data_IF_823917826986
#
_entry.id   IF_823917826986
#
_cell.length_a   1.000
_cell.length_b   1.000
_cell.length_c   1.000
_cell.angle_alpha   90.00
_cell.angle_beta   90.00
_cell.angle_gamma   90.00
#
_symmetry.space_group_name_H-M   'P 1'
#
loop_
_entity.id
_entity.type
_entity.pdbx_description
1 polymer ?
#
# COMPACT_ATOMS: atom_id res chain seq x y z
N UNK A 1 14.28 18.84 -27.19
CA UNK A 1 13.39 19.62 -25.70
C UNK A 1 13.88 19.74 -24.28
N UNK A 2 13.91 20.45 -23.93
CA UNK A 2 14.59 20.49 -22.75
C UNK A 2 14.01 19.36 -21.38
N UNK A 3 15.04 18.69 -20.60
CA UNK A 3 14.75 17.33 -19.70
C UNK A 3 13.62 17.51 -18.96
N UNK A 4 13.76 18.96 -18.23
CA UNK A 4 12.28 19.57 -17.69
C UNK A 4 11.01 19.62 -18.23
N UNK A 5 11.11 19.75 -19.66
CA UNK A 5 9.45 19.85 -20.70
C UNK A 5 9.31 18.58 -20.80
N UNK A 6 9.72 17.03 -20.69
CA UNK A 6 10.08 15.78 -20.84
C UNK A 6 9.29 15.32 -19.72
N UNK A 7 9.79 15.73 -18.31
CA UNK A 7 9.38 15.35 -16.88
C UNK A 7 8.10 15.75 -16.83
N UNK A 8 7.70 17.15 -17.13
CA UNK A 8 6.60 17.89 -17.05
C UNK A 8 5.69 17.22 -17.66
N UNK A 9 5.51 16.97 -18.93
CA UNK A 9 4.75 15.99 -19.93
C UNK A 9 4.61 14.89 -19.22
N UNK A 10 5.26 13.99 -18.60
CA UNK A 10 5.29 12.73 -18.44
C UNK A 10 4.33 12.71 -17.12
N UNK A 11 4.73 14.18 -16.04
CA UNK A 11 3.87 14.07 -15.31
C UNK A 11 2.23 14.30 -15.34
N UNK A 12 1.95 14.96 -15.90
CA UNK A 12 0.58 15.76 -16.65
C UNK A 12 0.06 14.02 -17.26
N UNK A 13 0.97 13.27 -18.12
CA UNK A 13 0.27 11.70 -18.70
C UNK A 13 0.37 10.96 -17.16
N UNK A 14 1.18 11.14 -16.28
CA UNK A 14 0.43 10.40 -15.57
C UNK A 14 -0.87 10.29 -14.49
N UNK A 15 -0.79 11.99 -14.10
CA UNK A 15 -1.87 12.28 -13.29
C UNK A 15 -2.76 11.52 -14.11
N UNK A 16 -2.94 12.15 -15.72
CA UNK A 16 -4.53 11.90 -15.94
C UNK A 16 -4.50 9.96 -16.29
N UNK A 17 -3.34 9.24 -16.31
CA UNK A 17 -3.39 7.71 -16.26
C UNK A 17 -3.91 7.27 -14.99
N UNK A 18 -3.32 7.44 -13.85
CA UNK A 18 -3.54 7.67 -12.71
C UNK A 18 -4.96 7.98 -12.07
N UNK A 19 -5.82 8.91 -12.78
CA UNK A 19 -6.81 9.81 -12.41
C UNK A 19 -7.98 8.48 -13.26
N UNK A 20 -7.70 8.12 -14.49
CA UNK A 20 -8.51 7.08 -14.83
C UNK A 20 -8.72 6.05 -14.99
N UNK A 21 -7.54 5.32 -13.90
CA UNK A 21 -7.67 4.04 -13.36
C UNK A 21 -8.14 2.87 -14.51
N UNK A 22 -8.05 3.39 -15.87
CA UNK A 22 -8.14 2.13 -17.06
C UNK A 22 -7.11 1.54 -17.09
N UNK A 23 -5.31 1.33 -16.62
CA UNK A 23 -4.24 0.60 -16.75
C UNK A 23 -4.46 0.54 -15.56
N UNK A 24 -3.50 -0.30 -15.07
CA UNK A 24 -3.18 -0.69 -13.47
C UNK A 24 -2.05 0.00 -13.55
N UNK A 25 -1.98 0.63 -12.32
CA UNK A 25 -1.06 1.95 -11.74
C UNK A 25 0.60 1.56 -11.95
N UNK A 26 0.87 -0.14 -11.88
CA UNK A 26 1.68 -0.60 -11.45
C UNK A 26 2.67 -1.07 -13.16
N UNK A 27 1.70 -1.13 -14.05
CA UNK A 27 1.93 -0.76 -15.36
C UNK A 27 2.42 0.72 -15.61
N UNK A 28 1.39 1.20 -15.77
CA UNK A 28 1.39 2.47 -15.94
C UNK A 28 2.82 3.26 -15.13
N UNK A 29 3.29 2.86 -14.41
CA UNK A 29 4.69 3.34 -13.49
C UNK A 29 6.26 3.10 -14.43
N UNK A 30 5.53 1.28 -14.42
CA UNK A 30 6.82 1.01 -15.27
C UNK A 30 7.08 1.32 -16.80
N UNK A 31 6.31 1.80 -17.02
CA UNK A 31 5.98 2.41 -18.63
C UNK A 31 6.63 4.06 -18.53
N UNK A 32 5.90 4.68 -17.51
CA UNK A 32 6.68 6.08 -17.62
C UNK A 32 8.06 5.64 -17.28
N UNK A 33 8.72 4.80 -16.51
CA UNK A 33 10.24 4.81 -15.83
C UNK A 33 10.96 4.62 -16.92
N UNK A 34 10.66 3.43 -17.82
CA UNK A 34 10.72 3.32 -19.12
C UNK A 34 11.19 4.25 -20.21
N UNK A 35 10.48 5.20 -20.28
CA UNK A 35 10.33 6.30 -21.25
C UNK A 35 10.79 7.33 -20.56
N UNK A 36 11.55 7.49 -19.27
CA UNK A 36 12.46 8.43 -18.97
C UNK A 36 13.68 8.05 -19.01
N UNK A 37 14.24 6.48 -18.87
CA UNK A 37 15.48 6.09 -19.79
C UNK A 37 15.97 6.20 -21.08
N UNK A 38 14.39 6.21 -21.66
CA UNK A 38 14.90 6.20 -23.60
C UNK A 38 15.18 7.77 -23.91
N UNK A 39 14.42 8.79 -22.80
CA UNK A 39 14.14 9.94 -23.15
C UNK A 39 15.73 10.60 -22.66
N UNK A 40 16.70 9.43 -22.45
CA UNK A 40 18.34 10.37 -21.52
C UNK A 40 17.88 10.94 -20.13
N UNK A 41 16.72 11.26 -20.07
CA UNK A 41 16.41 11.98 -18.83
C UNK A 41 16.97 11.60 -17.81
N UNK A 42 16.50 10.65 -17.32
CA UNK A 42 17.48 9.46 -16.08
C UNK A 42 17.98 8.25 -16.48
N UNK A 43 19.52 7.89 -15.90
CA UNK A 43 20.31 6.85 -16.00
C UNK A 43 19.27 5.77 -15.52
N UNK A 44 19.57 4.66 -16.29
CA UNK A 44 19.56 3.42 -15.22
C UNK A 44 19.68 2.89 -13.92
N UNK A 45 20.74 3.40 -13.79
CA UNK A 45 21.09 3.52 -12.32
C UNK A 45 20.54 4.24 -11.50
N UNK A 46 20.06 5.62 -12.01
CA UNK A 46 19.07 6.36 -10.98
C UNK A 46 17.33 5.84 -11.10
N UNK A 47 17.14 5.25 -12.22
CA UNK A 47 15.84 4.46 -12.13
C UNK A 47 15.71 3.60 -11.32
N UNK A 48 16.82 2.78 -10.76
CA UNK A 48 16.74 1.44 -9.82
C UNK A 48 17.11 2.26 -8.30
N UNK A 49 17.93 3.08 -8.37
CA UNK A 49 18.14 3.29 -7.04
C UNK A 49 16.87 3.85 -6.22
N UNK A 50 15.91 3.97 -7.11
CA UNK A 50 14.48 4.04 -5.93
C UNK A 50 13.82 2.48 -5.27
N UNK A 51 14.61 1.37 -6.06
CA UNK A 51 13.92 0.31 -5.44
C UNK A 51 15.01 -0.04 -4.42
N UNK A 52 16.14 0.36 -4.64
CA UNK A 52 17.40 0.36 -3.00
C UNK A 52 17.02 1.14 -2.14
N UNK A 53 15.90 2.26 -1.60
CA UNK A 53 15.83 2.75 -0.66
C UNK A 53 15.04 2.04 0.65
N UNK A 54 15.65 2.38 1.17
CA UNK A 54 14.68 2.09 2.83
C UNK A 54 13.21 1.30 3.30
N UNK A 55 12.99 2.97 2.65
CA UNK A 55 11.58 2.39 2.69
C UNK A 55 10.97 1.08 2.08
N UNK A 56 11.17 0.78 0.65
CA UNK A 56 10.59 -0.42 -0.08
C UNK A 56 11.40 -1.10 1.14
N UNK A 57 11.69 -1.88 1.89
CA UNK A 57 12.48 -2.76 2.49
C UNK A 57 11.54 -2.76 3.72
N UNK A 58 11.18 -1.74 4.22
CA UNK A 58 10.46 -1.56 5.60
C UNK A 58 8.96 -1.97 5.03
N UNK A 59 8.64 -1.40 4.14
CA UNK A 59 6.90 -1.90 3.30
C UNK A 59 7.35 -3.34 3.47
N UNK A 60 8.19 -4.13 2.51
CA UNK A 60 8.18 -5.78 2.27
C UNK A 60 8.57 -6.22 3.85
N UNK A 61 8.88 -6.22 4.60
CA UNK A 61 9.13 -6.09 5.93
C UNK A 61 7.79 -5.94 6.65
N UNK A 62 7.15 -5.03 6.63
CA UNK A 62 5.38 -4.60 6.81
C UNK A 62 4.51 -6.13 6.47
N UNK A 63 4.54 -6.29 5.05
CA UNK A 63 3.91 -7.18 4.13
C UNK A 63 4.13 -8.67 5.56
N UNK A 64 5.51 -8.99 5.13
CA UNK A 64 6.10 -10.03 5.57
C UNK A 64 5.14 -10.17 7.48
N UNK A 65 5.59 -9.32 8.45
CA UNK A 65 5.04 -8.95 9.71
C UNK A 65 3.54 -9.68 9.53
N UNK A 66 3.04 -9.03 8.61
CA UNK A 66 1.49 -8.86 8.64
C UNK A 66 1.03 -10.13 8.12
N UNK A 67 1.39 -10.61 7.08
CA UNK A 67 1.44 -12.19 6.71
C UNK A 67 1.43 -13.19 7.72
N UNK A 68 2.77 -13.36 8.34
CA UNK A 68 2.50 -14.17 9.77
C UNK A 68 1.82 -14.01 10.84
N UNK A 69 1.48 -12.57 11.03
CA UNK A 69 -0.15 -12.31 11.98
C UNK A 69 -1.44 -12.98 11.31
N UNK A 70 -1.57 -13.28 9.59
CA UNK A 70 -2.40 -13.74 9.65
C UNK A 70 -2.42 -15.03 9.85
N UNK A 71 -1.50 -15.76 9.69
CA UNK A 71 -1.19 -16.87 9.27
C UNK A 71 -0.38 -17.89 10.72
N UNK A 72 -0.34 -17.14 11.55
CA UNK A 72 -0.12 -17.74 13.02
C UNK A 72 -1.86 -17.82 13.63
N UNK A 73 -3.24 -16.94 13.10
CA UNK A 73 -4.42 -16.90 13.78
C UNK A 73 -4.42 -16.04 15.37
N UNK A 74 -3.24 -14.92 14.73
CA UNK A 74 -3.17 -13.92 16.08
C UNK A 74 -4.56 -13.05 15.62
N UNK A 75 -4.82 -12.73 14.35
CA UNK A 75 -6.05 -12.25 13.77
C UNK A 75 -7.38 -12.72 14.56
N UNK A 76 -7.86 -13.99 14.16
CA UNK A 76 -8.62 -14.88 14.60
C UNK A 76 -8.63 -14.83 16.10
N UNK A 77 -8.09 -15.14 16.70
CA UNK A 77 -7.56 -15.00 18.32
C UNK A 77 -8.34 -13.64 18.94
N UNK A 78 -7.56 -12.47 18.49
CA UNK A 78 -8.00 -10.89 18.54
C UNK A 78 -9.67 -11.33 18.28
N UNK A 79 -10.39 -10.85 17.41
CA UNK A 79 -11.54 -10.97 16.78
C UNK A 79 -12.64 -11.85 17.99
N UNK A 80 -12.09 -13.18 18.05
CA UNK A 80 -13.00 -13.98 18.91
C UNK A 80 -12.98 -13.42 20.37
N UNK A 81 -11.93 -12.60 20.95
CA UNK A 81 -12.20 -12.29 22.23
C UNK A 81 -12.96 -10.42 22.16
N UNK A 82 -13.03 -9.71 20.62
CA UNK A 82 -13.57 -9.10 20.71
C UNK A 82 -15.04 -9.09 20.69
N UNK A 83 -15.50 -10.52 20.04
CA UNK A 83 -16.71 -10.77 20.05
C UNK A 83 -17.62 -11.28 21.39
N UNK A 84 -16.36 -11.69 22.18
CA UNK A 84 -16.99 -11.96 23.58
C UNK A 84 -16.89 -11.00 24.65
N UNK A 85 -16.49 -10.00 24.37
CA UNK A 85 -16.24 -8.48 25.62
C UNK A 85 -17.29 -8.02 24.88
N UNK A 86 -17.86 -8.32 23.42
CA UNK A 86 -19.04 -7.06 23.22
C UNK A 86 -20.40 -7.90 23.61
N UNK A 87 -20.37 -9.21 23.58
CA UNK A 87 -21.56 -9.44 24.44
C UNK A 87 -22.51 -9.29 23.97
N UNK A 88 -22.57 -9.32 22.47
CA UNK A 88 -23.72 -9.54 21.69
C UNK A 88 -24.68 -8.28 21.20
N UNK A 89 -23.98 -7.23 21.78
CA UNK A 89 -24.43 -5.88 21.39
C UNK A 89 -23.36 -5.76 20.13
N UNK A 90 -24.14 -5.08 18.74
CA UNK A 90 -23.86 -4.97 17.50
C UNK A 90 -22.79 -3.45 17.48
N UNK A 91 -23.71 -2.32 18.36
CA UNK A 91 -22.92 -1.05 18.38
C UNK A 91 -21.64 -1.40 19.02
N UNK A 92 -21.84 -2.30 20.18
CA UNK A 92 -20.17 -2.01 21.07
C UNK A 92 -19.14 -2.94 20.37
N UNK A 93 -19.65 -4.01 19.49
CA UNK A 93 -18.56 -4.70 18.64
C UNK A 93 -18.11 -3.91 17.62
N UNK A 94 -19.07 -3.24 16.65
CA UNK A 94 -18.62 -2.30 15.95
C UNK A 94 -17.12 -1.15 16.28
N UNK A 95 -18.07 -1.07 17.51
CA UNK A 95 -16.84 0.43 18.43
C UNK A 95 -15.32 -0.26 18.98
N UNK A 96 -15.68 -1.77 19.23
CA UNK A 96 -14.38 -2.05 19.80
C UNK A 96 -13.72 -2.82 18.29
N UNK A 97 -13.91 -3.09 17.14
CA UNK A 97 -13.72 -3.11 16.03
C UNK A 97 -12.99 -2.45 15.71
N UNK A 98 -13.42 -1.33 15.76
CA UNK A 98 -13.33 0.03 15.27
C UNK A 98 -11.64 0.42 15.62
N UNK A 99 -11.68 0.67 16.81
CA UNK A 99 -10.41 0.74 18.15
C UNK A 99 -9.25 -0.01 17.43
N UNK A 100 -9.58 -1.14 18.03
CA UNK A 100 -9.00 -2.75 17.43
C UNK A 100 -8.11 -2.09 16.48
N UNK A 101 -9.11 -1.96 14.98
CA UNK A 101 -8.23 -1.46 13.79
C UNK A 101 -6.98 -0.65 13.57
N UNK A 102 -8.05 0.61 14.12
CA UNK A 102 -7.02 2.01 14.11
C UNK A 102 -5.99 1.61 15.23
N UNK A 103 -5.76 0.95 16.30
CA UNK A 103 -4.31 0.81 16.60
C UNK A 103 -3.48 -0.20 16.12
N UNK A 104 -4.40 -1.62 15.25
CA UNK A 104 -3.74 -2.27 14.32
C UNK A 104 -2.75 -1.84 13.03
N UNK A 105 -4.22 -0.68 12.20
CA UNK A 105 -3.82 0.14 11.03
C UNK A 105 -2.22 1.46 11.81
N UNK A 106 -2.08 1.91 12.67
CA UNK A 106 -0.67 2.43 13.43
C UNK A 106 0.56 1.46 12.55
N UNK A 107 0.47 0.45 13.23
CA UNK A 107 1.85 -0.44 12.64
C UNK A 107 1.34 -1.13 11.22
N UNK A 108 0.12 -1.67 11.15
CA UNK A 108 -0.21 -2.61 9.57
C UNK A 108 -0.79 -1.05 8.69
N UNK A 109 -0.41 -2.03 7.21
CA UNK A 109 -0.84 -1.00 6.09
C UNK A 109 -2.32 -1.18 6.35
N UNK A 110 -2.91 0.02 5.69
CA UNK A 110 -4.48 -0.03 5.90
C UNK A 110 -5.26 -1.36 5.02
N UNK A 111 -4.66 -1.32 4.00
CA UNK A 111 -5.17 -2.52 3.03
C UNK A 111 -5.45 -3.83 3.88
N UNK A 112 -4.13 -4.44 4.78
CA UNK A 112 -4.31 -5.22 5.51
C UNK A 112 -5.22 -5.69 7.08
N UNK A 113 -4.99 -4.72 7.25
CA UNK A 113 -5.81 -4.14 8.23
C UNK A 113 -7.28 -4.37 8.11
N UNK A 114 -7.75 -3.81 6.60
CA UNK A 114 -9.19 -4.13 6.73
C UNK A 114 -9.30 -5.68 6.21
N UNK A 115 -8.59 -5.98 5.38
CA UNK A 115 -8.79 -7.50 4.96
C UNK A 115 -8.99 -8.59 6.13
N UNK A 116 -8.21 -8.06 7.52
CA UNK A 116 -8.60 -8.79 8.29
C UNK A 116 -9.63 -8.33 9.42
N UNK A 117 -10.42 -7.71 8.94
CA UNK A 117 -11.82 -7.35 9.53
C UNK A 117 -12.80 -7.69 9.44
N UNK A 118 -12.47 -7.88 7.85
CA UNK A 118 -13.95 -7.71 6.59
C UNK A 118 -14.49 -9.18 6.87
N UNK A 119 -14.12 -10.31 7.09
CA UNK A 119 -14.53 -11.66 7.43
C UNK A 119 -15.12 -11.52 9.05
#
# INVERSE_FOLDING_TARGET
MSPVAIVLILLVVALVLFGTERIPIDIVTIVLVILLIVTGTLTAADALAGFGNDIIITIAGLFILTGGLVKTGVVDTVGRRLQRIAGGNEFRLTVLIMLVAAACAAVMKNTTTTAMFVP
#
